data_IF_975130080165
#
_entry.id   IF_975130080165
#
_cell.length_a   1.000
_cell.length_b   1.000
_cell.length_c   1.000
_cell.angle_alpha   90.00
_cell.angle_beta   90.00
_cell.angle_gamma   90.00
#
_symmetry.space_group_name_H-M   'P 1'
#
loop_
_entity.id
_entity.type
_entity.pdbx_description
1 polymer ?
#
# COMPACT_ATOMS: atom_id res chain seq x y z
N UNK A 1 11.78 -20.88 16.41
CA UNK A 1 11.93 -21.22 15.12
C UNK A 1 11.08 -20.99 14.01
N UNK A 2 11.30 -19.96 13.54
CA UNK A 2 10.41 -19.52 12.30
C UNK A 2 11.24 -20.46 11.17
N UNK A 3 9.53 -21.74 10.88
CA UNK A 3 9.87 -22.59 9.83
C UNK A 3 10.23 -21.91 8.93
N UNK A 4 11.08 -22.68 7.72
CA UNK A 4 11.48 -22.19 6.16
C UNK A 4 10.46 -22.31 5.18
N UNK A 5 9.40 -22.41 5.20
CA UNK A 5 8.07 -22.48 4.84
C UNK A 5 7.42 -21.22 4.92
N UNK A 6 7.06 -20.14 6.34
CA UNK A 6 7.30 -19.21 6.79
C UNK A 6 7.65 -17.82 5.60
N UNK A 7 8.75 -18.32 5.73
CA UNK A 7 9.72 -17.46 4.74
C UNK A 7 9.16 -17.34 3.40
N UNK A 8 9.36 -19.07 2.80
CA UNK A 8 8.85 -19.11 1.47
C UNK A 8 7.23 -18.78 1.20
N UNK A 9 6.73 -18.66 1.93
CA UNK A 9 5.21 -17.53 1.59
C UNK A 9 5.14 -16.60 2.09
N UNK A 10 6.58 -15.78 2.57
CA UNK A 10 6.88 -14.40 2.73
C UNK A 10 7.71 -13.89 1.74
N UNK A 11 7.58 -14.67 1.07
CA UNK A 11 8.66 -13.68 -0.05
C UNK A 11 7.83 -14.25 -1.20
N UNK A 12 6.71 -14.99 -1.31
CA UNK A 12 6.28 -15.23 -2.60
C UNK A 12 4.97 -14.15 -2.69
N UNK A 13 5.43 -12.80 -2.82
CA UNK A 13 4.59 -11.67 -3.91
C UNK A 13 3.66 -11.94 -4.57
N UNK A 14 2.33 -11.47 -4.49
CA UNK A 14 0.91 -11.33 -5.06
C UNK A 14 1.57 -10.92 -6.51
N UNK A 15 1.20 -11.59 -7.56
CA UNK A 15 1.24 -11.46 -8.93
C UNK A 15 0.52 -9.78 -9.16
N UNK A 16 -0.60 -9.84 -8.53
CA UNK A 16 -1.20 -8.72 -8.61
C UNK A 16 -1.64 -7.85 -7.43
N UNK A 17 -1.35 -6.79 -7.34
CA UNK A 17 -1.37 -5.72 -5.90
C UNK A 17 -2.99 -5.30 -5.65
N UNK A 18 -3.46 -5.49 -4.34
CA UNK A 18 -4.74 -4.92 -4.28
C UNK A 18 -4.18 -3.88 -3.14
N UNK A 19 -5.44 -2.75 -2.63
CA UNK A 19 -5.24 -2.38 -1.94
C UNK A 19 -6.34 -1.50 -1.32
N UNK A 20 -6.91 -1.60 -0.24
CA UNK A 20 -8.29 -1.36 0.46
C UNK A 20 -8.05 0.41 0.95
N UNK A 21 -8.69 1.01 0.43
CA UNK A 21 -8.70 2.97 1.11
C UNK A 21 -9.57 3.04 1.99
N UNK A 22 -9.41 3.37 2.85
CA UNK A 22 -10.50 3.49 3.85
C UNK A 22 -11.01 4.67 4.43
N UNK A 23 -12.45 5.50 4.21
CA UNK A 23 -12.41 6.99 4.51
C UNK A 23 -12.12 7.22 6.23
N UNK A 24 -12.55 6.48 7.26
CA UNK A 24 -12.00 6.11 8.78
C UNK A 24 -11.13 5.36 9.06
N UNK A 25 -10.93 5.78 9.83
CA UNK A 25 -9.44 4.76 10.99
C UNK A 25 -10.21 3.29 10.96
N UNK A 26 -9.42 2.36 11.15
CA UNK A 26 -9.45 1.12 11.97
C UNK A 26 -10.39 -0.14 10.94
N UNK A 27 -10.23 0.44 9.41
CA UNK A 27 -10.95 -0.12 9.03
C UNK A 27 -12.17 0.15 8.24
N UNK A 28 -12.50 1.20 8.72
CA UNK A 28 -14.25 1.46 8.51
C UNK A 28 -14.59 2.95 7.61
N UNK A 29 -15.74 2.75 7.65
CA UNK A 29 -16.59 4.18 6.36
C UNK A 29 -16.28 3.74 5.00
N UNK A 30 -16.34 4.72 4.04
CA UNK A 30 -16.47 3.96 2.67
C UNK A 30 -15.09 3.42 2.41
N UNK A 31 -15.38 2.54 1.70
CA UNK A 31 -13.98 1.54 0.95
C UNK A 31 -13.70 2.02 -0.19
N UNK A 32 -12.84 2.27 -0.93
CA UNK A 32 -12.16 1.94 -2.53
C UNK A 32 -11.24 0.95 -2.52
N UNK A 33 -11.84 0.20 -3.57
CA UNK A 33 -11.17 -1.10 -3.73
C UNK A 33 -9.89 -0.53 -5.31
N UNK A 34 -8.32 -0.76 -4.65
CA UNK A 34 -7.53 0.01 -6.00
C UNK A 34 -6.81 -1.90 -6.90
N UNK A 35 -6.95 -2.09 -7.76
CA UNK A 35 -6.15 -3.39 -8.12
C UNK A 35 -5.35 -3.34 -9.34
N UNK A 36 -4.07 -3.63 -9.50
CA UNK A 36 -3.57 -3.82 -10.93
C UNK A 36 -3.78 -5.27 -11.07
N UNK A 37 -3.84 -5.24 -12.66
CA UNK A 37 -3.94 -5.90 -13.57
C UNK A 37 -3.03 -7.04 -13.78
N UNK A 38 -1.96 -6.31 -13.79
CA UNK A 38 -0.47 -7.08 -14.52
C UNK A 38 0.94 -6.81 -13.53
N UNK A 39 0.75 -6.94 -12.52
CA UNK A 39 2.25 -6.30 -11.38
C UNK A 39 2.83 -5.07 -11.85
N UNK A 40 2.20 -4.24 -12.18
CA UNK A 40 2.23 -2.43 -12.70
C UNK A 40 3.62 -2.90 -11.45
N UNK A 41 4.84 -2.23 -12.12
CA UNK A 41 5.86 -1.78 -10.98
C UNK A 41 5.54 -0.16 -10.64
N UNK A 42 5.12 0.41 -11.41
CA UNK A 42 4.11 1.79 -10.70
C UNK A 42 2.93 1.94 -11.04
N UNK A 43 2.26 2.20 -9.97
CA UNK A 43 0.60 2.35 -10.39
C UNK A 43 0.53 3.58 -9.54
N UNK A 44 -0.43 4.56 -10.51
CA UNK A 44 -0.65 5.66 -10.11
C UNK A 44 -2.31 5.64 -9.53
N UNK A 45 -2.95 5.63 -8.45
CA UNK A 45 -4.73 5.43 -8.27
C UNK A 45 -5.59 7.02 -8.08
N UNK A 46 -6.53 6.88 -8.62
CA UNK A 46 -7.56 8.60 -7.96
C UNK A 46 -8.28 7.99 -6.90
N UNK A 47 -7.54 8.54 -5.50
CA UNK A 47 -8.70 8.28 -4.37
C UNK A 47 -10.19 9.12 -4.92
N UNK A 48 -11.27 8.47 -4.73
CA UNK A 48 -12.68 8.99 -4.69
C UNK A 48 -12.94 10.33 -3.51
N UNK A 49 -12.38 9.08 -2.00
CA UNK A 49 -12.63 10.23 -0.88
C UNK A 49 -11.25 10.76 -0.47
N UNK A 50 -11.50 12.15 -0.51
CA UNK A 50 -10.19 13.12 -0.02
C UNK A 50 -9.45 12.41 1.70
N UNK A 51 -10.65 12.17 2.76
CA UNK A 51 -9.92 11.70 3.17
C UNK A 51 -9.72 9.90 3.61
N UNK A 52 -8.55 10.42 3.78
CA UNK A 52 -7.90 8.69 3.66
C UNK A 52 -7.66 8.02 5.63
N UNK A 53 -8.36 7.28 6.07
CA UNK A 53 -8.55 6.90 7.95
C UNK A 53 -7.32 6.00 7.91
N UNK A 54 -7.73 4.95 6.62
CA UNK A 54 -6.43 3.62 7.06
C UNK A 54 -6.44 3.05 6.05
N UNK A 55 -5.18 2.21 5.42
CA UNK A 55 -5.11 1.52 4.28
C UNK A 55 -4.98 -0.33 4.83
N UNK A 56 -5.41 -0.92 4.02
CA UNK A 56 -5.14 -2.69 3.66
C UNK A 56 -4.14 -2.74 2.13
N UNK A 57 -3.36 -3.55 2.43
CA UNK A 57 -2.45 -3.89 0.92
C UNK A 57 -2.20 -5.24 1.01
N UNK A 58 -2.54 -6.02 0.05
CA UNK A 58 -1.66 -7.60 0.18
C UNK A 58 -0.38 -7.82 0.25
N UNK A 59 0.39 -6.72 -0.43
CA UNK A 59 1.81 -6.69 -0.70
C UNK A 59 2.32 -5.84 0.69
N UNK A 60 2.81 -6.24 1.15
CA UNK A 60 3.70 -5.69 2.65
C UNK A 60 4.75 -4.95 2.09
N UNK A 61 5.66 -5.25 0.92
CA UNK A 61 6.83 -4.95 0.08
C UNK A 61 6.41 -3.89 -0.96
N UNK A 62 5.82 -2.97 -0.42
CA UNK A 62 5.81 -2.01 -1.17
C UNK A 62 5.68 -0.26 -0.27
N UNK A 63 5.89 1.12 -1.60
CA UNK A 63 6.04 1.93 -1.09
C UNK A 63 4.80 2.65 -1.23
N UNK A 64 4.04 3.55 -0.57
CA UNK A 64 2.80 4.14 -0.99
C UNK A 64 3.40 5.46 -1.02
N UNK A 65 3.02 6.69 -1.83
CA UNK A 65 3.20 7.96 -1.91
C UNK A 65 1.86 8.48 -1.93
N UNK A 66 1.45 9.15 -1.22
CA UNK A 66 -0.33 9.69 -1.96
C UNK A 66 0.30 11.35 -1.57
N UNK A 67 -1.07 12.28 -2.56
CA UNK A 67 -0.62 13.14 -3.31
C UNK A 67 -2.01 14.41 -2.83
N UNK A 68 -1.92 15.35 -2.84
CA UNK A 68 -3.32 16.17 -2.72
C UNK A 68 -3.97 16.96 -4.17
N UNK A 69 -2.97 16.07 -5.10
CA UNK A 69 -3.45 16.41 -6.94
C UNK A 69 -4.37 14.88 -6.80
N UNK A 70 -4.76 15.06 -8.44
CA UNK A 70 -5.14 14.24 -9.03
C UNK A 70 -3.95 13.66 -9.81
N UNK A 71 -4.29 11.75 -9.88
CA UNK A 71 -3.04 11.44 -11.15
C UNK A 71 -1.44 11.81 -10.76
N UNK A 72 -1.10 11.30 -9.28
CA UNK A 72 -0.19 11.46 -8.79
C UNK A 72 1.13 12.77 -9.68
N UNK A 73 0.49 13.89 -9.48
CA UNK A 73 1.44 15.03 -9.93
C UNK A 73 2.01 15.82 -8.93
N UNK A 74 3.22 16.10 -9.00
CA UNK A 74 4.12 17.12 -7.64
C UNK A 74 4.12 16.56 -6.99
N UNK A 75 4.32 16.93 -5.42
CA UNK A 75 5.33 16.63 -4.32
C UNK A 75 4.11 16.07 -3.20
N UNK A 76 4.96 14.83 -3.39
CA UNK A 76 4.15 13.80 -2.48
C UNK A 76 3.69 14.01 -0.60
N UNK A 77 2.38 14.70 -0.41
CA UNK A 77 2.60 14.98 1.09
C UNK A 77 2.58 14.02 2.30
N UNK A 78 2.93 12.30 2.15
CA UNK A 78 3.02 11.12 2.65
C UNK A 78 3.89 10.54 1.92
N UNK A 79 4.23 9.76 2.52
CA UNK A 79 5.10 8.48 1.76
C UNK A 79 5.30 7.58 2.92
N UNK A 80 4.14 6.35 2.95
CA UNK A 80 4.00 5.50 3.57
C UNK A 80 4.69 3.97 3.47
N UNK A 81 4.78 2.99 4.12
CA UNK A 81 5.47 1.59 3.60
C UNK A 81 4.47 0.62 4.02
N UNK A 82 4.01 -0.50 3.18
CA UNK A 82 2.89 -1.26 3.09
C UNK A 82 2.46 -1.90 4.40
N UNK A 83 3.92 -2.48 5.06
CA UNK A 83 3.69 -1.61 6.92
C UNK A 83 5.09 -2.83 7.16
N UNK A 84 5.97 -2.15 8.44
CA UNK A 84 6.78 -2.46 9.09
C UNK A 84 6.05 -3.57 9.99
N UNK A 85 4.97 -4.85 9.35
CA UNK A 85 4.20 -5.44 10.57
C UNK A 85 3.73 -6.33 9.69
N UNK A 86 3.27 -7.35 9.90
CA UNK A 86 3.52 -8.81 9.43
C UNK A 86 2.17 -8.73 8.43
N UNK A 87 1.21 -8.04 7.95
CA UNK A 87 -0.04 -8.29 7.88
C UNK A 87 -0.22 -6.64 6.35
N UNK A 88 0.69 -5.87 6.15
CA UNK A 88 0.19 -4.77 5.12
C UNK A 88 -0.71 -3.86 5.51
N UNK A 89 -1.00 -3.81 7.11
CA UNK A 89 -1.86 -2.94 7.34
C UNK A 89 -1.80 -1.54 8.10
N UNK A 90 -2.16 -0.36 7.83
CA UNK A 90 -2.00 0.78 8.44
C UNK A 90 -3.69 1.11 9.21
N UNK A 91 -3.75 1.01 10.38
CA UNK A 91 -5.36 1.49 10.91
C UNK A 91 -5.21 2.84 10.86
N UNK A 92 -4.52 3.53 11.08
CA UNK A 92 -4.13 5.28 11.60
C UNK A 92 -3.61 6.03 10.70
N UNK A 93 -4.05 6.14 9.60
CA UNK A 93 -3.17 7.33 8.71
C UNK A 93 -3.35 8.55 8.15
N UNK A 94 -5.47 8.80 9.12
CA UNK A 94 -5.62 10.00 9.03
C UNK A 94 -4.75 11.44 7.81
N UNK A 95 -5.05 10.84 7.07
CA UNK A 95 -4.57 12.14 6.20
C UNK A 95 -5.37 12.54 4.55
N UNK A 96 -5.32 14.27 4.19
CA UNK A 96 -5.88 13.91 3.33
C UNK A 96 -5.50 13.82 1.68
N UNK A 97 -5.87 13.22 0.77
CA UNK A 97 -4.98 13.03 -0.11
C UNK A 97 -6.11 12.54 -1.37
N UNK A 98 -5.99 12.93 -2.73
CA UNK A 98 -6.57 12.92 -4.07
C UNK A 98 -5.86 12.12 -4.95
N UNK A 99 -4.77 10.97 -4.47
CA UNK A 99 -4.03 10.17 -5.62
C UNK A 99 -3.15 9.40 -4.46
N UNK A 100 -2.30 8.07 -5.29
CA UNK A 100 -1.78 7.65 -4.32
C UNK A 100 -0.92 6.56 -5.74
N UNK A 101 0.33 7.03 -5.45
CA UNK A 101 1.42 6.07 -6.25
C UNK A 101 1.99 4.72 -5.56
N UNK A 102 1.66 3.32 -6.07
CA UNK A 102 2.32 2.34 -5.24
C UNK A 102 3.24 2.00 -6.24
N UNK A 103 4.38 1.51 -5.72
CA UNK A 103 5.73 1.15 -6.20
C UNK A 103 6.11 -0.32 -5.41
N UNK A 104 6.24 -1.37 -5.73
CA UNK A 104 6.92 -2.27 -5.56
C UNK A 104 8.45 -2.38 -5.06
N UNK A 105 9.03 -2.61 -4.09
CA UNK A 105 10.31 -2.62 -3.75
C UNK A 105 10.80 -3.82 -3.92
N UNK A 106 12.11 -3.63 -4.00
CA UNK A 106 12.52 -5.07 -4.40
C UNK A 106 13.50 -5.13 -2.14
N UNK A 107 12.93 -7.02 -2.05
CA UNK A 107 13.36 -7.26 -0.14
C UNK A 107 15.06 -7.22 -0.53
N UNK A 108 15.43 -6.09 0.08
CA UNK A 108 16.77 -6.40 0.04
C UNK A 108 17.50 -7.69 0.86
N UNK A 109 17.98 -8.68 0.40
CA UNK A 109 18.76 -10.32 1.44
C UNK A 109 19.53 -9.59 1.66
N UNK A 110 19.97 -9.20 2.82
CA UNK A 110 21.10 -9.15 4.06
C UNK A 110 21.50 -10.36 4.00
N UNK A 111 22.89 -10.89 2.68
CA UNK A 111 23.97 -12.51 3.13
C UNK A 111 24.64 -11.93 4.00
N UNK A 112 24.77 -12.13 4.86
CA UNK A 112 25.88 -12.25 6.00
C UNK A 112 26.70 -13.73 5.38
#
# INVERSE_FOLDING_TARGET
MQSSDDLARYYKRPRHFTMDVYSRPNYKGSVQHMRTRNGATSSCFNILHKHVGSIAVNDPIVKLQFYRSSDCHGAPTSVTHGSLGHNGRNNNLQLRARSVSVTKLRPVLLLD
#
